data_IF_817868166529
#
_entry.id   IF_817868166529
#
_cell.length_a   1.000
_cell.length_b   1.000
_cell.length_c   1.000
_cell.angle_alpha   90.00
_cell.angle_beta   90.00
_cell.angle_gamma   90.00
#
_symmetry.space_group_name_H-M   'P 1'
#
loop_
_entity.id
_entity.type
_entity.pdbx_description
1 polymer ?
#
# COMPACT_ATOMS: atom_id res chain seq x y z
N UNK A 1 22.54 -2.62 -4.50
CA UNK A 1 21.24 -2.69 -4.61
C UNK A 1 20.41 -1.91 -5.36
N UNK A 2 20.94 -0.49 -5.49
CA UNK A 2 20.07 0.84 -5.95
C UNK A 2 20.40 0.07 -7.63
N UNK A 3 21.19 -0.55 -8.22
CA UNK A 3 21.61 -0.92 -9.50
C UNK A 3 20.15 -1.45 -10.56
N UNK A 4 19.86 -2.71 -9.20
CA UNK A 4 18.66 -3.27 -9.76
C UNK A 4 17.32 -2.96 -9.33
N UNK A 5 16.83 -2.01 -8.50
CA UNK A 5 16.32 -0.76 -8.63
C UNK A 5 15.56 -0.09 -10.17
N UNK A 6 16.41 0.37 -9.77
CA UNK A 6 16.81 1.66 -11.12
C UNK A 6 16.81 0.55 -12.81
N UNK A 7 17.11 -0.64 -12.29
CA UNK A 7 16.96 -1.36 -13.64
C UNK A 7 15.25 -1.60 -13.80
N UNK A 8 14.75 -2.03 -12.80
CA UNK A 8 13.10 -2.18 -12.30
C UNK A 8 12.25 -0.79 -12.97
N UNK A 9 12.72 0.03 -12.41
CA UNK A 9 12.42 1.24 -12.54
C UNK A 9 12.45 2.01 -14.11
N UNK A 10 13.69 1.53 -14.68
CA UNK A 10 13.92 1.56 -15.78
C UNK A 10 13.15 1.06 -17.03
N UNK A 11 12.76 -0.21 -16.97
CA UNK A 11 11.70 -1.50 -17.52
C UNK A 11 10.72 -1.07 -17.64
N UNK A 12 9.81 0.00 -16.34
CA UNK A 12 8.37 0.15 -16.50
C UNK A 12 8.72 1.92 -16.81
N UNK A 13 9.30 2.76 -17.02
CA UNK A 13 9.66 4.57 -16.62
C UNK A 13 8.21 4.29 -17.83
N UNK A 14 7.64 4.05 -19.02
CA UNK A 14 7.10 4.37 -19.96
C UNK A 14 5.36 3.98 -19.16
N UNK A 15 5.14 2.97 -18.50
CA UNK A 15 4.26 2.56 -17.89
C UNK A 15 3.79 3.78 -16.73
N UNK A 16 4.78 3.80 -16.43
CA UNK A 16 4.58 4.71 -14.85
C UNK A 16 4.24 6.09 -15.15
N UNK A 17 4.97 6.40 -15.84
CA UNK A 17 4.47 7.87 -16.70
C UNK A 17 3.50 7.99 -17.52
N UNK A 18 2.90 6.79 -17.86
CA UNK A 18 1.57 6.88 -18.32
C UNK A 18 0.49 7.12 -17.35
N UNK A 19 0.68 5.93 -16.38
CA UNK A 19 -0.22 6.22 -14.84
C UNK A 19 -0.54 7.34 -14.55
N UNK A 20 1.21 8.17 -13.96
CA UNK A 20 1.18 9.27 -13.32
C UNK A 20 0.82 10.68 -14.08
N UNK A 21 0.83 10.27 -15.56
CA UNK A 21 0.05 11.07 -16.30
C UNK A 21 -1.17 11.27 -16.46
N UNK A 22 -2.04 10.10 -16.50
CA UNK A 22 -3.35 9.33 -16.46
C UNK A 22 -4.25 10.17 -14.87
N UNK A 23 -3.17 10.47 -13.78
CA UNK A 23 -3.51 10.61 -12.21
C UNK A 23 -3.71 12.06 -12.16
N UNK A 24 -2.60 12.73 -13.19
CA UNK A 24 -2.41 14.32 -12.92
C UNK A 24 -3.91 15.03 -13.99
N UNK A 25 -4.01 14.03 -15.10
CA UNK A 25 -5.06 14.43 -15.70
C UNK A 25 -6.28 14.57 -15.26
N UNK A 26 -6.45 13.38 -14.74
CA UNK A 26 -7.81 13.13 -13.76
C UNK A 26 -7.89 14.14 -12.51
N UNK A 27 -6.90 14.38 -11.79
CA UNK A 27 -6.78 15.36 -10.51
C UNK A 27 -7.26 16.74 -11.05
N UNK A 28 -7.16 17.59 -12.45
CA UNK A 28 -7.21 18.59 -12.91
C UNK A 28 -8.85 18.68 -13.60
N UNK A 29 -9.20 17.64 -14.02
CA UNK A 29 -10.42 17.14 -14.59
C UNK A 29 -11.29 17.61 -13.15
N UNK A 30 -11.46 16.79 -12.46
CA UNK A 30 -12.12 16.61 -10.86
C UNK A 30 -12.00 17.90 -10.46
N UNK A 31 -10.55 18.72 -10.50
CA UNK A 31 -10.91 20.12 -9.84
C UNK A 31 -11.77 21.27 -10.68
N UNK A 32 -11.30 21.15 -12.20
CA UNK A 32 -12.35 22.44 -13.12
C UNK A 32 -13.76 22.04 -13.19
N UNK A 33 -14.27 20.77 -13.24
CA UNK A 33 -15.37 20.57 -13.08
C UNK A 33 -16.31 20.39 -12.12
N UNK A 34 -17.83 20.65 -12.46
CA UNK A 34 -18.84 21.74 -11.71
C UNK A 34 -20.12 20.84 -11.65
N UNK A 35 -19.62 19.34 -12.41
CA UNK A 35 -20.91 18.45 -12.52
C UNK A 35 -20.53 17.70 -10.98
N UNK A 36 -19.78 17.78 -10.20
CA UNK A 36 -19.71 17.01 -9.08
C UNK A 36 -19.69 17.88 -7.84
N UNK A 37 -20.87 18.03 -6.86
CA UNK A 37 -20.63 18.85 -6.12
C UNK A 37 -19.41 18.69 -5.44
N UNK A 38 -19.60 19.99 -4.30
CA UNK A 38 -18.28 19.85 -3.57
C UNK A 38 -18.12 18.76 -2.32
N UNK A 39 -19.05 18.61 -1.64
CA UNK A 39 -18.90 17.46 -0.62
C UNK A 39 -18.64 16.20 -1.35
N UNK A 40 -18.74 15.63 -2.56
CA UNK A 40 -18.14 14.38 -3.29
C UNK A 40 -16.40 14.44 -4.06
N UNK A 41 -16.23 15.63 -4.29
CA UNK A 41 -14.89 16.13 -5.04
C UNK A 41 -13.68 14.95 -4.33
N UNK A 42 -13.73 15.55 -2.86
CA UNK A 42 -12.22 14.49 -2.36
C UNK A 42 -12.41 13.03 -2.23
N UNK A 43 -14.02 12.99 -1.78
CA UNK A 43 -14.13 11.22 -2.22
C UNK A 43 -13.39 10.89 -3.61
N UNK A 44 -14.03 11.29 -4.56
CA UNK A 44 -13.43 10.87 -6.37
C UNK A 44 -11.87 10.84 -6.51
N UNK A 45 -11.26 12.51 -5.63
CA UNK A 45 -9.74 12.53 -5.75
C UNK A 45 -9.29 11.81 -4.84
N UNK A 46 -9.54 11.05 -3.70
CA UNK A 46 -9.11 9.91 -3.18
C UNK A 46 -8.91 8.53 -3.58
N UNK A 47 -10.28 8.46 -4.42
CA UNK A 47 -10.33 6.83 -5.21
C UNK A 47 -9.40 6.97 -6.23
N UNK A 48 -9.02 8.17 -7.37
CA UNK A 48 -8.09 8.21 -8.38
C UNK A 48 -6.59 7.96 -7.59
N UNK A 49 -6.33 8.30 -6.35
CA UNK A 49 -5.18 8.09 -5.67
C UNK A 49 -5.26 6.33 -5.50
N UNK A 50 -6.21 5.89 -4.64
CA UNK A 50 -6.54 4.56 -4.53
C UNK A 50 -6.18 3.43 -5.77
N UNK A 51 -6.70 4.22 -6.59
CA UNK A 51 -6.55 3.09 -8.15
C UNK A 51 -4.89 3.06 -8.29
N UNK A 52 -4.41 4.39 -8.44
CA UNK A 52 -3.08 4.61 -8.92
C UNK A 52 -1.91 3.28 -7.66
N UNK A 53 -2.59 3.55 -6.50
CA UNK A 53 -1.69 2.85 -5.65
C UNK A 53 -1.76 1.51 -5.94
N UNK A 54 -3.09 0.77 -6.67
CA UNK A 54 -3.54 -0.24 -6.27
C UNK A 54 -2.38 -1.18 -8.19
N UNK A 55 -2.57 -0.13 -8.67
CA UNK A 55 -1.75 -0.20 -9.90
C UNK A 55 -0.53 -0.07 -9.71
N UNK A 56 0.33 0.87 -8.80
CA UNK A 56 1.67 0.37 -8.04
C UNK A 56 1.70 -1.06 -8.06
N UNK A 57 0.84 -1.33 -6.73
CA UNK A 57 1.05 -2.76 -6.48
C UNK A 57 1.21 -3.67 -7.20
N UNK A 58 0.41 -3.72 -8.67
CA UNK A 58 0.43 -4.57 -9.22
C UNK A 58 1.90 -4.85 -10.23
N UNK A 59 2.37 -3.45 -10.49
CA UNK A 59 3.72 -3.58 -11.06
C UNK A 59 4.50 -3.84 -9.73
N UNK A 60 4.53 -4.07 -8.76
CA UNK A 60 5.42 -4.48 -8.06
C UNK A 60 5.82 -5.64 -8.12
N UNK A 61 4.08 -6.63 -7.53
CA UNK A 61 4.20 -7.63 -7.13
C UNK A 61 4.22 -8.65 -9.13
N UNK A 62 4.62 -7.94 -10.37
CA UNK A 62 4.92 -8.61 -11.49
C UNK A 62 6.27 -8.29 -11.42
N UNK A 63 7.03 -7.13 -10.89
CA UNK A 63 8.21 -7.28 -10.50
C UNK A 63 8.89 -8.53 -9.76
N UNK A 64 8.29 -8.35 -9.01
CA UNK A 64 8.58 -10.27 -8.04
C UNK A 64 8.41 -11.20 -8.88
N UNK A 65 7.66 -11.70 -9.33
CA UNK A 65 7.13 -12.90 -9.53
C UNK A 65 7.97 -13.11 -10.67
N UNK A 66 8.88 -11.87 -11.56
CA UNK A 66 9.46 -12.11 -12.39
C UNK A 66 11.05 -12.33 -12.46
N UNK A 67 11.64 -11.37 -10.50
CA UNK A 67 12.32 -11.49 -9.61
C UNK A 67 13.05 -13.26 -9.63
N UNK A 68 11.94 -13.53 -9.00
CA UNK A 68 11.52 -15.29 -8.49
C UNK A 68 11.98 -16.00 -9.86
N UNK A 69 11.23 -15.97 -11.43
CA UNK A 69 11.47 -17.10 -12.18
C UNK A 69 13.28 -16.36 -12.62
N UNK A 70 13.03 -15.67 -12.87
CA UNK A 70 14.94 -15.26 -12.96
C UNK A 70 15.75 -15.76 -12.45
N UNK A 71 15.72 -15.91 -11.00
CA UNK A 71 16.33 -16.34 -10.06
C UNK A 71 16.37 -18.08 -10.28
N UNK A 72 15.49 -18.58 -10.06
CA UNK A 72 16.05 -20.20 -10.73
C UNK A 72 16.60 -20.24 -12.27
N UNK A 73 16.90 -19.37 -12.91
CA UNK A 73 17.53 -19.29 -14.40
C UNK A 73 18.52 -19.17 -13.98
N UNK A 74 19.23 -18.39 -12.71
CA UNK A 74 20.77 -18.18 -12.82
C UNK A 74 21.85 -19.00 -12.16
N UNK A 75 23.05 -18.87 -12.83
CA UNK A 75 24.01 -19.27 -11.91
C UNK A 75 25.09 -18.85 -11.15
N UNK A 76 24.47 -17.64 -11.23
CA UNK A 76 25.42 -16.82 -9.79
C UNK A 76 24.23 -16.14 -9.07
N UNK A 77 25.04 -16.69 -7.65
CA UNK A 77 23.86 -16.49 -6.53
C UNK A 77 23.69 -15.19 -6.56
N UNK A 78 23.06 -14.39 -6.67
CA UNK A 78 22.56 -13.02 -5.99
C UNK A 78 21.49 -13.03 -4.76
N UNK A 79 22.15 -12.46 -3.87
CA UNK A 79 21.53 -12.42 -2.40
C UNK A 79 19.58 -12.84 -2.50
N UNK A 80 19.53 -13.57 -1.63
CA UNK A 80 17.78 -14.14 -1.43
C UNK A 80 17.33 -12.39 -0.84
N UNK A 81 18.46 -11.71 -0.20
CA UNK A 81 17.29 -10.64 0.32
C UNK A 81 17.13 -10.02 -0.56
N UNK A 82 18.27 -9.65 -2.01
CA UNK A 82 17.95 -8.44 -2.99
C UNK A 82 16.70 -8.87 -3.65
N UNK A 83 16.33 -10.23 -3.94
CA UNK A 83 14.95 -9.95 -4.92
C UNK A 83 13.74 -9.88 -4.12
N UNK A 84 13.48 -9.97 -2.85
CA UNK A 84 12.32 -10.00 -2.14
C UNK A 84 12.53 -8.52 -1.87
N UNK A 85 13.72 -7.21 -1.51
CA UNK A 85 14.00 -5.74 -0.92
C UNK A 85 13.73 -4.92 -2.39
N UNK A 86 13.84 -5.34 -3.73
CA UNK A 86 13.69 -4.23 -4.60
C UNK A 86 12.44 -4.38 -4.82
N UNK A 87 11.74 -5.18 -4.77
CA UNK A 87 9.90 -5.14 -5.62
C UNK A 87 9.29 -3.87 -4.11
N UNK A 88 9.70 -4.51 -3.23
CA UNK A 88 9.31 -3.35 -1.87
C UNK A 88 10.30 -1.80 -1.89
N UNK A 89 11.05 -1.72 -2.50
CA UNK A 89 11.96 -0.76 -2.36
C UNK A 89 10.88 0.00 -3.32
N UNK A 90 11.01 -0.37 -4.90
CA UNK A 90 10.50 0.13 -5.92
C UNK A 90 8.90 0.58 -5.88
N UNK A 91 8.31 -0.46 -4.83
CA UNK A 91 6.68 0.27 -4.59
C UNK A 91 6.61 1.53 -3.79
N UNK A 92 7.76 1.17 -2.46
CA UNK A 92 8.21 2.49 -1.67
C UNK A 92 7.95 3.90 -2.34
N UNK A 93 8.90 3.97 -3.39
CA UNK A 93 9.16 4.65 -4.15
C UNK A 93 8.19 5.48 -5.02
N UNK A 94 7.48 4.27 -5.57
CA UNK A 94 6.15 4.96 -5.88
C UNK A 94 4.83 5.59 -5.11
N UNK A 95 4.77 5.02 -3.98
CA UNK A 95 3.51 5.62 -3.11
C UNK A 95 4.54 6.96 -2.51
N UNK A 96 5.63 7.31 -2.29
CA UNK A 96 6.44 8.36 -2.04
C UNK A 96 5.69 9.61 -3.01
N UNK A 97 5.94 9.00 -4.35
CA UNK A 97 5.58 10.17 -5.72
C UNK A 97 4.09 10.26 -5.54
N UNK A 98 2.98 9.24 -5.59
CA UNK A 98 1.55 9.69 -5.19
C UNK A 98 1.28 10.53 -3.91
N UNK A 99 1.95 10.24 -2.86
CA UNK A 99 1.66 10.85 -1.68
C UNK A 99 2.12 12.43 -2.05
N UNK A 100 3.61 12.32 -2.42
CA UNK A 100 3.75 13.73 -3.14
C UNK A 100 2.50 14.37 -3.70
N UNK A 101 1.61 13.99 -4.69
CA UNK A 101 1.43 14.78 -5.44
C UNK A 101 -0.51 15.02 -5.03
N UNK A 102 -0.35 13.71 -3.92
CA UNK A 102 -1.58 14.10 -2.72
C UNK A 102 -1.66 15.59 -1.77
N UNK A 103 -0.67 15.42 -1.37
CA UNK A 103 -0.32 16.59 -0.78
C UNK A 103 0.03 18.24 -1.26
N UNK A 104 0.71 18.16 -2.41
CA UNK A 104 0.60 19.76 -3.89
C UNK A 104 -0.78 19.62 -3.71
N UNK A 105 -1.64 18.58 -4.33
CA UNK A 105 -3.33 18.63 -4.50
C UNK A 105 -3.97 19.75 -3.30
N UNK A 106 -3.67 18.68 -2.34
CA UNK A 106 -4.67 19.51 -1.01
C UNK A 106 -4.35 20.97 -0.91
N UNK A 107 -2.57 21.42 -0.88
CA UNK A 107 -2.33 22.66 -0.50
C UNK A 107 -2.96 23.74 -1.91
N UNK A 108 -3.18 22.87 -3.13
CA UNK A 108 -3.98 23.43 -4.31
C UNK A 108 -5.54 24.00 -4.05
N UNK A 109 -6.29 22.77 -3.26
CA UNK A 109 -7.58 23.09 -2.80
C UNK A 109 -7.64 23.87 -1.76
N UNK A 110 -6.88 23.92 -0.71
CA UNK A 110 -7.03 24.69 0.43
C UNK A 110 -6.54 26.35 0.02
N UNK A 111 -5.71 26.63 -1.04
CA UNK A 111 -5.34 28.12 -1.81
C UNK A 111 -6.81 28.37 -2.75
N UNK A 112 -7.50 27.77 -3.40
CA UNK A 112 -8.63 27.50 -4.56
C UNK A 112 -9.95 27.69 -3.47
N UNK A 113 -10.09 27.93 -1.53
CA UNK A 113 -11.17 28.24 -1.44
C UNK A 113 -11.94 27.09 -1.55
N UNK A 114 -11.33 26.06 -1.78
CA UNK A 114 -12.83 25.04 -1.63
C UNK A 114 -13.02 24.55 -0.33
N UNK A 115 -14.25 25.06 -0.34
CA UNK A 115 -15.12 24.85 1.16
C UNK A 115 -14.57 23.72 1.70
N UNK A 116 -13.63 22.77 1.74
CA UNK A 116 -12.88 21.69 2.61
C UNK A 116 -12.66 22.50 3.95
N UNK A 117 -13.31 22.09 4.82
CA UNK A 117 -13.07 22.22 5.95
C UNK A 117 -12.14 21.00 6.73
N UNK A 118 -10.45 21.62 6.66
CA UNK A 118 -9.62 21.10 7.17
C UNK A 118 -9.97 20.93 8.62
N UNK A 119 -9.55 20.04 9.13
CA UNK A 119 -9.34 19.48 11.12
C UNK A 119 -8.35 20.53 11.02
N UNK A 120 -8.76 21.03 12.55
CA UNK A 120 -7.39 21.94 13.25
C UNK A 120 -5.98 21.40 13.53
N UNK A 121 -6.59 19.77 13.43
CA UNK A 121 -4.88 19.31 13.78
C UNK A 121 -4.26 18.79 12.24
N UNK A 122 -4.90 19.47 11.17
CA UNK A 122 -4.72 18.78 9.90
C UNK A 122 -2.46 18.19 9.74
N UNK A 123 -2.04 19.09 10.51
CA UNK A 123 -0.50 18.19 10.37
C UNK A 123 -0.56 16.79 11.20
N UNK A 124 -0.77 16.49 12.28
CA UNK A 124 -0.77 15.78 12.88
C UNK A 124 -1.47 14.30 12.56
N UNK A 125 -2.96 14.42 11.93
CA UNK A 125 -4.02 13.65 11.42
C UNK A 125 -3.45 13.00 9.73
N UNK A 126 -2.76 14.42 9.10
CA UNK A 126 -2.26 14.00 7.83
C UNK A 126 -1.08 13.43 7.64
N UNK A 127 -0.13 13.22 8.98
CA UNK A 127 0.80 12.74 9.08
C UNK A 127 0.47 11.17 9.54
N UNK A 128 -0.28 11.18 10.43
CA UNK A 128 -1.16 9.85 10.82
C UNK A 128 -1.69 9.33 9.79
N UNK A 129 -2.56 9.34 9.12
CA UNK A 129 -3.26 8.51 7.88
C UNK A 129 -2.49 8.26 6.82
N UNK A 130 -1.06 9.10 6.38
CA UNK A 130 0.11 8.72 5.76
C UNK A 130 0.86 7.51 5.95
N UNK A 131 0.91 7.82 7.29
CA UNK A 131 2.01 6.65 7.74
C UNK A 131 1.42 5.07 7.80
N UNK A 132 -0.19 5.24 8.39
CA UNK A 132 -0.80 4.06 8.33
C UNK A 132 -1.49 3.30 6.64
N UNK A 133 -1.40 4.59 6.39
CA UNK A 133 -1.95 4.29 4.55
C UNK A 133 -0.63 3.66 4.13
N UNK A 134 0.46 4.04 4.30
CA UNK A 134 2.04 3.68 3.78
C UNK A 134 2.17 2.09 4.18
N UNK A 135 1.82 1.96 5.54
CA UNK A 135 2.46 0.87 6.69
C UNK A 135 1.41 -0.17 6.11
N UNK A 136 -0.04 -0.18 5.85
CA UNK A 136 -0.92 -1.24 5.50
C UNK A 136 -0.85 -1.25 3.90
N UNK A 137 -0.57 -0.42 2.90
CA UNK A 137 -0.11 -0.83 1.85
C UNK A 137 0.99 -1.54 1.93
N UNK A 138 1.99 -1.29 2.33
CA UNK A 138 3.40 -2.45 2.43
C UNK A 138 2.63 -3.69 2.89
N UNK A 139 2.48 -4.02 4.41
CA UNK A 139 1.70 -5.10 5.08
C UNK A 139 1.09 -5.99 3.49
N UNK A 140 0.35 -5.34 2.86
CA UNK A 140 -0.56 -5.86 1.90
C UNK A 140 0.33 -6.96 1.00
N UNK A 141 1.17 -5.64 0.83
CA UNK A 141 2.30 -6.43 -0.67
C UNK A 141 3.29 -7.43 -0.47
N UNK A 142 3.70 -7.29 0.99
CA UNK A 142 4.64 -8.66 1.73
C UNK A 142 3.55 -9.80 1.67
N UNK A 143 2.45 -9.48 2.05
CA UNK A 143 1.55 -11.03 1.92
C UNK A 143 0.99 -11.46 1.13
N UNK A 144 0.90 -10.75 -0.35
CA UNK A 144 0.86 -11.01 -1.97
C UNK A 144 2.28 -11.79 -1.97
N UNK A 145 3.01 -10.46 -1.59
CA UNK A 145 4.73 -12.02 -1.62
C UNK A 145 5.01 -12.85 -1.68
N UNK A 146 4.79 -13.61 -0.17
CA UNK A 146 4.44 -14.30 0.76
C UNK A 146 3.64 -15.65 -0.24
N UNK A 147 2.11 -15.53 -0.21
CA UNK A 147 1.45 -16.00 -0.93
C UNK A 147 1.94 -16.30 -2.27
N UNK A 148 2.00 -15.74 -3.31
CA UNK A 148 2.68 -16.30 -4.49
C UNK A 148 4.04 -17.00 -4.32
N UNK A 149 5.19 -16.89 -3.12
CA UNK A 149 6.25 -17.67 -3.09
C UNK A 149 5.79 -19.02 -2.45
N UNK A 150 4.79 -19.04 -1.63
CA UNK A 150 4.25 -20.31 -1.05
C UNK A 150 3.55 -20.82 -2.45
N UNK A 151 2.67 -20.42 -3.26
CA UNK A 151 2.29 -21.01 -4.12
C UNK A 151 3.16 -21.65 -5.79
N UNK A 152 4.00 -21.06 -5.06
CA UNK A 152 5.21 -21.39 -6.34
C UNK A 152 6.14 -22.37 -5.41
N UNK A 153 6.20 -23.00 -4.67
CA UNK A 153 6.76 -24.24 -3.91
C UNK A 153 6.28 -24.87 -4.36
N UNK A 154 5.05 -25.54 -4.51
CA UNK A 154 3.95 -26.56 -5.22
C UNK A 154 4.27 -26.46 -6.73
N UNK A 155 5.19 -27.97 -7.25
CA UNK A 155 5.04 -27.87 -8.77
C UNK A 155 3.88 -28.01 -9.55
N UNK A 156 2.75 -27.48 -8.91
CA UNK A 156 1.74 -27.63 -10.05
C UNK A 156 1.42 -26.41 -10.76
N UNK A 157 0.82 -26.81 -11.80
CA UNK A 157 0.80 -25.87 -13.06
C UNK A 157 -0.64 -24.57 -12.81
N UNK A 158 -1.11 -24.85 -11.99
CA UNK A 158 -2.30 -23.71 -11.73
C UNK A 158 -2.11 -23.02 -10.07
N UNK A 159 -0.58 -22.67 -10.06
CA UNK A 159 -0.18 -21.73 -9.10
C UNK A 159 -0.56 -20.31 -8.87
N UNK A 160 -1.52 -19.84 -9.27
CA UNK A 160 -1.74 -18.60 -9.41
C UNK A 160 -3.12 -18.61 -8.65
N UNK A 161 -3.89 -19.55 -8.96
CA UNK A 161 -5.29 -19.81 -7.64
C UNK A 161 -4.75 -20.22 -6.72
N UNK A 162 -3.40 -21.18 -6.26
CA UNK A 162 -3.51 -21.19 -5.27
C UNK A 162 -2.77 -20.31 -4.24
N UNK A 163 -2.01 -19.49 -4.92
CA UNK A 163 -1.72 -18.22 -4.64
C UNK A 163 -2.38 -17.34 -4.06
N UNK A 164 -3.69 -17.19 -4.81
CA UNK A 164 -4.97 -16.08 -4.35
C UNK A 164 -5.34 -16.67 -3.01
N UNK A 165 -5.43 -18.00 -3.24
CA UNK A 165 -6.49 -18.97 -2.06
C UNK A 165 -5.64 -18.61 -0.63
N UNK A 166 -4.10 -18.87 -0.86
CA UNK A 166 -3.15 -18.64 0.05
C UNK A 166 -3.40 -17.22 0.66
N UNK A 167 -3.22 -16.15 -0.05
CA UNK A 167 -3.75 -14.61 0.31
C UNK A 167 -4.79 -14.72 1.21
N UNK A 168 -5.98 -15.01 0.41
CA UNK A 168 -7.06 -14.98 1.59
C UNK A 168 -7.13 -15.74 2.43
N UNK A 169 -6.62 -16.88 3.00
CA UNK A 169 -6.66 -17.71 4.51
C UNK A 169 -5.67 -17.30 5.01
N UNK A 170 -4.12 -16.44 4.39
CA UNK A 170 -3.54 -15.74 5.25
C UNK A 170 -4.12 -14.57 5.86
N UNK A 171 -4.76 -13.48 4.88
CA UNK A 171 -5.76 -12.56 5.71
C UNK A 171 -6.72 -12.80 6.48
N UNK A 172 -7.17 -13.62 6.52
CA UNK A 172 -7.97 -13.94 7.29
C UNK A 172 -7.26 -14.74 8.89
N UNK A 173 -6.44 -15.60 8.64
CA UNK A 173 -5.75 -15.57 9.79
C UNK A 173 -5.15 -14.57 10.84
N UNK A 174 -4.35 -13.33 9.91
CA UNK A 174 -3.92 -12.26 10.71
C UNK A 174 -5.26 -11.68 11.51
N UNK A 175 -6.62 -11.60 10.68
CA UNK A 175 -7.41 -10.85 11.09
C UNK A 175 -7.89 -11.88 12.41
N UNK A 176 -7.85 -13.09 12.55
CA UNK A 176 -8.36 -13.85 13.58
C UNK A 176 -7.31 -13.99 14.47
N UNK A 177 -6.19 -13.45 14.24
CA UNK A 177 -4.84 -13.69 15.81
C UNK A 177 -5.39 -11.98 16.26
N UNK A 178 -5.61 -11.34 15.60
CA UNK A 178 -5.43 -9.56 15.52
C UNK A 178 -7.14 -9.77 16.88
N UNK A 179 -7.67 -10.34 16.31
CA UNK A 179 -9.22 -10.00 17.00
C UNK A 179 -9.22 -11.21 18.14
N UNK A 180 -8.26 -12.39 18.86
CA UNK A 180 -8.36 -12.41 19.62
C UNK A 180 -7.12 -11.95 20.67
N UNK A 181 -6.63 -11.49 20.25
CA UNK A 181 -5.20 -11.31 21.27
C UNK A 181 -5.44 -9.49 21.44
N UNK A 182 -6.06 -8.75 20.53
CA UNK A 182 -6.19 -7.34 20.87
C UNK A 182 -7.65 -6.95 20.97
N UNK A 183 -8.71 -8.18 20.66
CA UNK A 183 -10.05 -7.33 20.98
C UNK A 183 -10.58 -6.53 19.69
N UNK A 184 -9.66 -6.44 18.55
CA UNK A 184 -10.11 -5.89 17.38
C UNK A 184 -10.67 -6.00 16.46
N UNK A 185 -11.68 -5.62 16.09
CA UNK A 185 -12.85 -6.71 15.00
C UNK A 185 -12.69 -5.87 13.15
N UNK A 186 -11.85 -4.89 13.22
CA UNK A 186 -10.87 -4.09 12.15
C UNK A 186 -10.12 -4.54 11.80
N UNK A 187 -8.84 -4.23 10.49
CA UNK A 187 -7.71 -4.57 10.18
C UNK A 187 -7.19 -2.75 10.16
N UNK A 188 -6.42 -2.56 10.18
CA UNK A 188 -5.57 -1.23 9.88
C UNK A 188 -5.91 -1.12 8.55
N UNK A 189 -6.14 -1.63 7.79
CA UNK A 189 -6.37 -1.39 5.93
C UNK A 189 -8.18 -0.50 6.74
N UNK A 190 -8.69 -0.82 7.73
CA UNK A 190 -9.94 -0.64 7.37
C UNK A 190 -10.44 0.30 8.63
N UNK A 191 -9.43 0.83 9.71
CA UNK A 191 -9.31 1.71 10.63
C UNK A 191 -8.79 2.92 9.83
N UNK A 192 -7.87 3.03 8.76
CA UNK A 192 -7.36 4.17 8.37
C UNK A 192 -8.23 4.58 7.36
N UNK A 193 -9.30 3.81 6.58
CA UNK A 193 -10.82 4.09 5.72
C UNK A 193 -11.98 4.80 6.60
N UNK A 194 -11.99 4.45 7.89
CA UNK A 194 -13.08 4.77 8.79
C UNK A 194 -12.85 6.44 9.60
N UNK A 195 -13.15 7.53 8.68
CA UNK A 195 -13.05 8.78 9.17
C UNK A 195 -14.37 8.89 9.53
N UNK A 196 -14.31 8.97 11.46
CA UNK A 196 -15.61 9.37 11.47
C UNK A 196 -15.60 10.89 11.70
N UNK A 197 -16.36 11.91 11.66
CA UNK A 197 -16.91 13.11 11.72
C UNK A 197 -17.57 12.87 12.64
N UNK A 198 -16.93 13.50 13.69
CA UNK A 198 -17.74 14.05 15.09
C UNK A 198 -18.17 15.72 14.87
N UNK A 199 -19.17 16.06 14.20
CA UNK A 199 -20.34 16.86 14.45
C UNK A 199 -20.38 17.87 15.98
N UNK A 200 -19.72 18.48 16.26
CA UNK A 200 -19.33 19.05 17.64
C UNK A 200 -20.41 20.33 17.54
N UNK A 201 -22.05 20.31 17.05
CA UNK A 201 -22.58 21.60 17.16
C UNK A 201 -22.26 22.30 18.36
N UNK A 202 -21.77 22.57 19.14
CA UNK A 202 -20.90 23.45 20.28
C UNK A 202 -19.92 24.28 20.23
N UNK A 203 -18.80 23.87 19.32
CA UNK A 203 -18.00 24.20 19.38
C UNK A 203 -17.59 25.51 18.72
N UNK A 204 -17.41 26.68 18.93
CA UNK A 204 -17.18 27.69 17.77
C UNK A 204 -15.51 27.18 17.16
N UNK A 205 -15.57 26.40 16.16
CA UNK A 205 -14.71 26.67 15.08
C UNK A 205 -14.13 24.85 15.07
N UNK A 206 -14.46 24.44 13.65
CA UNK A 206 -13.65 23.34 12.71
C UNK A 206 -14.72 22.45 13.11
N UNK A 207 -14.62 20.93 12.33
CA UNK A 207 -14.55 19.27 12.44
C UNK A 207 -13.51 18.84 13.16
N UNK A 208 -13.89 18.41 14.51
CA UNK A 208 -12.98 17.76 14.99
C UNK A 208 -13.26 15.88 14.92
N UNK A 209 -11.60 15.74 13.85
CA UNK A 209 -11.72 14.39 13.67
C UNK A 209 -10.87 13.37 14.51
N UNK A 210 -11.68 12.05 14.92
CA UNK A 210 -10.94 11.61 15.81
C UNK A 210 -10.41 10.07 15.44
N UNK A 211 -9.43 10.19 15.56
CA UNK A 211 -8.87 8.80 15.23
C UNK A 211 -8.82 7.57 16.41
N UNK A 212 -9.51 6.46 16.43
CA UNK A 212 -8.83 5.48 18.04
C UNK A 212 -7.70 5.58 17.96
N UNK A 213 -7.47 5.36 19.12
CA UNK A 213 -6.25 5.24 19.96
C UNK A 213 -4.86 4.22 19.35
N UNK A 214 -4.37 4.33 18.57
CA UNK A 214 -3.45 3.46 18.04
C UNK A 214 -2.93 1.93 19.16
N UNK A 215 -2.74 1.12 18.84
CA UNK A 215 -2.76 0.00 20.09
C UNK A 215 -1.53 -0.22 19.46
N UNK A 216 -0.56 0.14 20.45
CA UNK A 216 0.93 0.29 20.19
C UNK A 216 1.62 -1.48 20.04
N UNK A 217 0.93 -1.99 21.01
CA UNK A 217 0.93 -3.68 20.74
C UNK A 217 0.59 -3.86 19.23
N UNK A 218 -0.51 -3.31 18.66
CA UNK A 218 -0.96 -4.26 17.36
C UNK A 218 0.25 -3.55 16.00
N UNK A 219 0.67 -2.98 16.92
CA UNK A 219 1.80 -1.82 15.10
C UNK A 219 2.84 -3.10 15.34
N UNK A 220 3.51 -3.02 16.78
CA UNK A 220 4.39 -4.34 17.04
C UNK A 220 4.31 -5.52 16.43
N UNK A 221 3.04 -6.53 16.48
CA UNK A 221 2.27 -7.67 16.26
C UNK A 221 2.62 -7.43 14.97
N UNK A 222 2.09 -6.36 13.70
CA UNK A 222 2.14 -6.58 12.76
C UNK A 222 4.09 -6.18 12.10
N UNK A 223 4.66 -5.28 12.63
CA UNK A 223 5.89 -5.60 12.05
C UNK A 223 6.72 -7.15 12.53
N UNK A 224 6.49 -7.86 13.71
CA UNK A 224 6.75 -8.90 13.91
C UNK A 224 6.68 -9.96 12.44
N UNK A 225 4.80 -10.18 12.05
CA UNK A 225 4.55 -10.68 11.26
C UNK A 225 4.98 -10.36 9.85
N UNK A 226 4.97 -8.98 9.47
CA UNK A 226 6.19 -8.80 8.30
C UNK A 226 7.37 -9.39 8.18
N UNK A 227 8.27 -9.48 9.28
CA UNK A 227 9.40 -9.99 9.44
C UNK A 227 9.38 -11.31 9.28
N UNK A 228 8.48 -11.94 9.96
CA UNK A 228 8.50 -13.51 9.45
C UNK A 228 8.27 -13.91 8.52
N UNK A 229 7.09 -13.35 7.72
CA UNK A 229 6.84 -13.32 6.46
C UNK A 229 7.85 -13.40 5.73
N UNK A 230 8.77 -12.19 5.84
CA UNK A 230 9.91 -12.26 5.04
C UNK A 230 11.31 -13.40 4.82
N UNK A 231 11.11 -13.50 6.45
CA UNK A 231 12.24 -14.71 6.68
C UNK A 231 12.06 -15.74 6.05
N UNK A 232 10.60 -16.30 6.13
CA UNK A 232 9.65 -17.28 5.91
C UNK A 232 9.76 -17.14 3.87
N UNK A 233 9.54 -15.98 3.34
CA UNK A 233 10.08 -16.29 1.80
C UNK A 233 11.35 -16.41 1.59
N UNK A 234 12.64 -15.45 2.45
CA UNK A 234 13.90 -16.27 2.46
C UNK A 234 14.79 -17.71 2.57
N UNK A 235 14.06 -17.92 3.32
CA UNK A 235 13.62 -19.62 3.76
C UNK A 235 13.53 -20.62 2.44
N UNK A 236 12.00 -20.31 2.14
CA UNK A 236 11.46 -21.09 0.71
C UNK A 236 11.87 -21.10 -0.28
N UNK A 237 12.83 -19.74 -0.84
CA UNK A 237 13.80 -19.58 -2.01
C UNK A 237 14.76 -20.33 -1.70
N UNK A 238 15.72 -20.58 -0.56
CA UNK A 238 16.57 -20.81 -0.37
C UNK A 238 16.89 -22.21 -0.38
N UNK A 239 15.40 -22.63 -0.19
CA UNK A 239 15.41 -24.32 0.17
C UNK A 239 14.71 -24.75 -1.51
N UNK A 240 14.61 -24.47 -2.43
CA UNK A 240 14.35 -24.25 -3.56
C UNK A 240 15.57 -24.27 -4.45
N UNK A 241 17.02 -24.13 -4.48
CA UNK A 241 18.00 -23.56 -5.13
C UNK A 241 18.78 -24.71 -4.73
N UNK A 242 18.65 -25.18 -3.67
CA UNK A 242 19.44 -26.39 -2.73
C UNK A 242 18.94 -27.66 -3.60
N UNK A 243 17.61 -27.73 -4.00
CA UNK A 243 16.58 -29.02 -4.69
C UNK A 243 17.25 -29.35 -6.15
#
# INVERSE_FOLDING_TARGET
MLKLVKYDFRRRRDQLAAVLAIVILLQVAITITTFVDSPHKPMLNTMVYLIAALLGLGYAMHTYVQNLVSYQRRLLPVSTLHTLLSPIIFYWGLLIVLLSLGLVQLGILHITGSNIELPVNTGTFGFRVIAESFWSTTSLLVMFMFSFTLARSFRYKGYWRIGIFTYFVLQYLVVFVERQLFGVEKTELRYSLEINVIGDESAAGGNLFQMPDSNLGLIVFEVVLVLLLLAGMARLIRSRVES
#
